data_IF_800770786532
#
_entry.id   IF_800770786532
#
_cell.length_a   1.000
_cell.length_b   1.000
_cell.length_c   1.000
_cell.angle_alpha   90.00
_cell.angle_beta   90.00
_cell.angle_gamma   90.00
#
_symmetry.space_group_name_H-M   'P 1'
#
loop_
_entity.id
_entity.type
_entity.pdbx_description
1 polymer ?
#
# COMPACT_ATOMS: atom_id res chain seq x y z
N UNK A 1 18.81 -1.12 -3.79
CA UNK A 1 17.54 -1.16 -2.97
C UNK A 1 17.78 0.60 -2.72
N UNK A 2 16.73 1.18 -3.17
CA UNK A 2 16.60 2.79 -2.99
C UNK A 2 14.94 2.99 -2.63
N UNK A 3 15.07 4.08 -1.81
CA UNK A 3 13.35 4.93 -0.98
C UNK A 3 12.60 4.26 -2.05
N UNK A 4 13.13 5.27 -3.54
CA UNK A 4 12.07 4.89 -4.69
C UNK A 4 11.30 3.48 -5.00
N UNK A 5 12.07 2.33 -4.92
CA UNK A 5 11.55 1.31 -4.89
C UNK A 5 11.10 1.05 -4.17
N UNK A 6 11.46 0.76 -3.24
CA UNK A 6 10.38 0.71 -1.92
C UNK A 6 9.15 1.23 -1.75
N UNK A 7 9.43 2.46 -2.22
CA UNK A 7 7.86 3.01 -2.70
C UNK A 7 7.40 2.38 -3.33
N UNK A 8 8.01 2.00 -4.82
CA UNK A 8 6.82 1.53 -5.80
C UNK A 8 6.44 0.29 -5.18
N UNK A 9 6.89 -0.46 -4.81
CA UNK A 9 6.66 -1.39 -3.89
C UNK A 9 5.27 -1.67 -3.31
N UNK A 10 5.68 -0.41 -2.38
CA UNK A 10 3.91 -0.63 -1.19
C UNK A 10 3.02 0.15 -2.42
N UNK A 11 3.25 1.08 -3.31
CA UNK A 11 2.03 1.43 -3.98
C UNK A 11 1.42 0.01 -4.66
N UNK A 12 2.53 -0.50 -5.72
CA UNK A 12 1.92 -1.57 -6.54
C UNK A 12 1.52 -2.79 -5.40
N UNK A 13 1.85 -2.81 -4.29
CA UNK A 13 0.72 -3.81 -3.00
C UNK A 13 -0.32 -3.33 -3.03
N UNK A 14 -0.27 -2.32 -2.35
CA UNK A 14 -1.52 -1.01 -2.12
C UNK A 14 -2.91 -1.39 -3.40
N UNK A 15 -2.34 -1.10 -4.66
CA UNK A 15 -3.26 -0.99 -6.06
C UNK A 15 -3.70 -2.57 -5.91
N UNK A 16 -2.40 -3.81 -5.78
CA UNK A 16 -3.16 -5.00 -5.96
C UNK A 16 -4.23 -5.41 -4.98
N UNK A 17 -4.09 -5.14 -3.59
CA UNK A 17 -4.84 -5.20 -2.81
C UNK A 17 -6.07 -5.12 -2.84
N UNK A 18 -6.43 -3.06 -2.82
CA UNK A 18 -7.39 -2.53 -3.36
C UNK A 18 -8.66 -3.03 -4.59
N UNK A 19 -7.48 -3.77 -5.75
CA UNK A 19 -7.89 -4.20 -6.56
C UNK A 19 -8.86 -5.94 -6.29
N UNK A 20 -8.27 -6.30 -5.36
CA UNK A 20 -9.22 -7.58 -4.69
C UNK A 20 -10.07 -7.09 -3.59
N UNK A 21 -9.52 -6.30 -3.02
CA UNK A 21 -10.64 -5.78 -1.90
C UNK A 21 -12.35 -5.49 -2.79
N UNK A 22 -11.87 -4.52 -3.41
CA UNK A 22 -13.20 -3.75 -4.55
C UNK A 22 -13.84 -4.56 -5.18
N UNK A 23 -13.40 -5.94 -5.70
CA UNK A 23 -13.87 -7.03 -6.65
C UNK A 23 -14.20 -6.28 -7.75
N UNK A 24 -13.52 -4.81 -8.12
CA UNK A 24 -13.92 -4.87 -9.47
C UNK A 24 -12.58 -2.94 -9.80
N UNK A 25 -13.08 -2.84 -10.44
CA UNK A 25 -12.09 -1.69 -11.12
C UNK A 25 -12.20 -0.50 -10.02
N UNK A 26 -10.73 -0.33 -9.43
CA UNK A 26 -10.88 0.94 -8.71
C UNK A 26 -10.08 1.89 -8.98
N UNK A 27 -9.43 2.80 -8.10
CA UNK A 27 -8.64 3.59 -9.09
C UNK A 27 -7.58 4.77 -7.60
N UNK A 28 -6.79 4.79 -8.01
CA UNK A 28 -5.83 5.26 -6.59
C UNK A 28 -6.06 7.03 -6.29
N UNK A 29 -6.52 7.16 -5.54
CA UNK A 29 -6.81 8.62 -5.11
C UNK A 29 -5.35 9.51 -4.94
N UNK A 30 -5.11 8.98 -3.60
CA UNK A 30 -3.77 9.26 -3.50
C UNK A 30 -3.12 8.38 -2.33
N UNK A 31 -1.77 8.73 -1.80
CA UNK A 31 -0.67 7.74 -1.21
C UNK A 31 0.18 8.61 -0.35
N UNK A 32 0.46 8.10 1.22
CA UNK A 32 1.45 8.75 1.46
C UNK A 32 2.66 7.54 2.00
N UNK A 33 3.78 7.78 1.33
CA UNK A 33 4.85 6.77 1.94
C UNK A 33 5.49 7.59 2.84
N UNK A 34 6.45 6.58 3.60
CA UNK A 34 6.96 7.53 4.79
C UNK A 34 8.29 6.46 5.06
N UNK A 35 9.51 7.10 4.86
CA UNK A 35 10.38 6.07 4.94
C UNK A 35 10.89 6.33 6.46
N UNK A 36 10.95 5.15 7.34
CA UNK A 36 11.34 5.00 8.55
C UNK A 36 12.66 4.51 9.20
N UNK A 37 13.47 3.94 8.24
CA UNK A 37 15.10 3.63 7.95
C UNK A 37 15.50 3.45 6.51
N UNK A 38 16.75 3.74 6.78
CA UNK A 38 18.08 3.27 5.50
C UNK A 38 16.90 1.77 4.74
N UNK A 39 16.66 1.94 3.62
CA UNK A 39 16.77 0.98 2.34
C UNK A 39 17.46 -0.07 2.60
N UNK A 40 16.57 -1.39 2.55
CA UNK A 40 16.67 -2.91 3.24
C UNK A 40 15.88 -3.70 2.45
N UNK A 41 16.38 -4.37 1.87
CA UNK A 41 15.62 -6.10 0.94
C UNK A 41 14.74 -6.75 2.20
N UNK A 42 13.35 -6.40 1.52
CA UNK A 42 12.12 -6.70 2.99
C UNK A 42 10.66 -7.52 1.47
N UNK A 43 9.85 -7.21 2.60
CA UNK A 43 8.58 -7.35 1.21
C UNK A 43 7.12 -6.09 1.99
N UNK A 44 6.25 -6.19 1.44
CA UNK A 44 5.16 -5.54 1.26
C UNK A 44 4.03 -6.18 2.43
N UNK A 45 3.39 -5.38 3.20
CA UNK A 45 2.32 -6.14 3.76
C UNK A 45 0.96 -4.92 3.86
N UNK A 46 0.00 -5.55 3.48
CA UNK A 46 -1.09 -4.53 2.94
C UNK A 46 -1.97 -4.98 4.14
N UNK A 47 -2.71 -4.15 4.81
CA UNK A 47 -4.25 -3.77 5.36
C UNK A 47 -4.99 -3.19 4.96
N UNK A 48 -6.09 -3.26 4.69
CA UNK A 48 -7.28 -2.89 5.10
C UNK A 48 -7.97 -2.10 6.22
N UNK A 49 -7.76 -1.12 6.33
CA UNK A 49 -8.50 0.17 7.68
C UNK A 49 -9.72 0.26 7.49
N UNK A 50 -10.43 0.39 6.64
CA UNK A 50 -11.51 1.08 6.32
C UNK A 50 -11.79 0.80 4.38
N UNK A 51 -13.21 0.50 4.37
CA UNK A 51 -13.99 0.15 3.23
C UNK A 51 -15.39 0.39 3.35
N UNK A 52 -15.82 1.48 2.44
CA UNK A 52 -16.80 1.84 2.64
C UNK A 52 -17.59 1.88 0.73
N UNK A 53 -18.91 1.81 0.07
CA UNK A 53 -19.59 1.37 -0.62
C UNK A 53 -18.42 2.33 -2.30
N UNK A 54 -17.71 3.05 -1.75
CA UNK A 54 -17.36 4.44 -2.38
C UNK A 54 -15.96 4.33 -2.62
N UNK A 55 -15.31 4.02 -1.78
CA UNK A 55 -13.62 4.50 -0.89
C UNK A 55 -13.07 3.19 -0.34
N UNK A 56 -12.10 3.34 -0.54
CA UNK A 56 -11.17 2.44 0.36
C UNK A 56 -10.45 2.87 1.33
N UNK A 57 -9.63 2.73 2.20
CA UNK A 57 -8.17 2.80 2.92
C UNK A 57 -7.56 2.02 3.71
N UNK A 58 -6.68 1.74 2.45
CA UNK A 58 -6.15 0.83 3.13
C UNK A 58 -4.01 1.43 3.58
N UNK A 59 -3.67 0.26 4.45
CA UNK A 59 -2.19 0.70 5.04
C UNK A 59 -1.39 -0.47 4.99
N UNK A 60 0.09 -0.15 4.26
CA UNK A 60 1.01 -1.06 4.21
C UNK A 60 2.25 -0.74 5.17
N UNK A 61 3.03 -1.87 4.79
CA UNK A 61 4.04 -2.07 5.62
C UNK A 61 5.51 -2.25 5.38
N UNK A 62 6.61 -1.92 4.50
CA UNK A 62 7.92 -2.57 4.45
C UNK A 62 8.62 -3.12 5.48
N UNK A 63 9.05 -4.66 5.05
CA UNK A 63 9.47 -5.24 6.33
C UNK A 63 10.52 -6.30 5.99
N UNK A 64 11.70 -6.32 6.73
CA UNK A 64 12.95 -7.01 6.41
C UNK A 64 12.81 -8.78 6.99
N UNK A 65 13.24 -9.46 6.63
CA UNK A 65 13.02 -10.65 7.13
C UNK A 65 13.27 -10.77 8.62
N UNK A 66 13.67 -10.30 9.31
CA UNK A 66 14.01 -9.67 10.76
C UNK A 66 12.69 -8.96 11.56
N UNK A 67 11.96 -8.60 10.54
CA UNK A 67 11.05 -7.70 11.06
C UNK A 67 10.98 -6.62 11.14
N UNK A 68 12.29 -5.70 11.09
CA UNK A 68 12.16 -4.78 10.92
C UNK A 68 11.37 -3.58 9.98
N UNK A 69 10.99 -2.33 10.67
CA UNK A 69 9.88 -1.83 9.84
C UNK A 69 10.91 -0.52 9.11
N UNK A 70 11.03 -0.67 7.93
CA UNK A 70 11.60 0.18 6.92
C UNK A 70 10.84 1.16 6.52
N UNK A 71 9.87 1.21 6.23
CA UNK A 71 8.57 2.23 5.86
C UNK A 71 7.41 1.38 5.60
N UNK A 72 6.05 2.92 5.81
CA UNK A 72 4.86 2.58 5.94
C UNK A 72 4.28 3.34 4.85
N UNK A 73 3.28 3.06 4.67
CA UNK A 73 2.52 3.82 3.54
C UNK A 73 1.19 4.01 4.17
N UNK A 74 0.40 4.78 3.65
CA UNK A 74 -1.38 4.85 3.53
C UNK A 74 -2.06 5.05 2.15
N UNK A 75 -3.21 4.66 1.22
CA UNK A 75 -3.43 4.85 0.70
C UNK A 75 -4.95 5.09 0.54
N UNK A 76 -5.65 5.73 -0.36
CA UNK A 76 -7.04 6.29 -0.44
C UNK A 76 -7.14 5.78 -1.85
N UNK A 77 -8.58 4.94 -2.16
CA UNK A 77 -8.93 4.24 -3.25
C UNK A 77 -10.45 4.78 -3.57
N UNK A 78 -10.74 5.17 -4.81
CA UNK A 78 -12.12 5.46 -5.23
C UNK A 78 -12.74 4.00 -6.08
N UNK A 79 -13.56 3.20 -5.58
CA UNK A 79 -14.62 2.06 -5.84
C UNK A 79 -14.65 2.69 -7.48
N UNK A 80 -14.70 2.04 -8.45
CA UNK A 80 -15.73 2.30 -9.72
C UNK A 80 -16.58 1.87 -9.98
N UNK A 81 -18.29 2.68 -9.82
CA UNK A 81 -19.38 1.80 -10.24
C UNK A 81 -19.17 0.87 -10.84
N UNK A 82 -19.84 -0.34 -11.21
CA UNK A 82 -19.92 -1.26 -12.06
C UNK A 82 -21.52 -0.42 -13.37
#
# INVERSE_FOLDING_TARGET
MSAASIAAALIAALEAAAAREAGGPCALASVNVEMLAAPATGEARVKTERKTRTMMFLSAEYLTAAGERIATAASVHKVIAP
#
